data_IF_610494097363
#
_entry.id   IF_610494097363
#
_cell.length_a   1.000
_cell.length_b   1.000
_cell.length_c   1.000
_cell.angle_alpha   90.00
_cell.angle_beta   90.00
_cell.angle_gamma   90.00
#
_symmetry.space_group_name_H-M   'P 1'
#
loop_
_entity.id
_entity.type
_entity.pdbx_description
1 polymer ?
#
# COMPACT_ATOMS: atom_id res chain seq x y z
N UNK A 1 -1.83 -26.53 7.83
CA UNK A 1 -2.85 -25.88 7.04
C UNK A 1 -2.41 -25.93 5.51
N UNK A 2 -1.52 -24.78 5.34
CA UNK A 2 -0.54 -25.15 3.90
C UNK A 2 -0.53 -26.25 3.22
N UNK A 3 0.20 -27.77 3.62
CA UNK A 3 1.09 -28.79 3.18
C UNK A 3 -0.48 -29.84 3.16
N UNK A 4 -2.07 -29.57 3.32
CA UNK A 4 -2.88 -29.69 3.18
C UNK A 4 -3.07 -30.04 1.86
N UNK A 5 -4.81 -30.94 1.33
CA UNK A 5 -5.39 -30.99 0.27
C UNK A 5 -6.25 -29.44 0.07
N UNK A 6 -6.74 -29.36 1.11
CA UNK A 6 -7.82 -27.94 1.20
C UNK A 6 -7.37 -27.41 0.46
N UNK A 7 -8.36 -26.63 -0.45
CA UNK A 7 -8.01 -25.37 -0.78
C UNK A 7 -8.31 -23.93 0.15
N UNK A 8 -7.20 -23.29 0.02
CA UNK A 8 -7.19 -21.96 0.87
C UNK A 8 -7.39 -20.76 0.38
N UNK A 9 -7.94 -19.87 1.23
CA UNK A 9 -8.63 -18.55 0.84
C UNK A 9 -8.34 -17.72 1.44
N UNK A 10 -7.04 -17.40 1.55
CA UNK A 10 -6.03 -16.86 0.35
C UNK A 10 -4.84 -17.89 0.73
N UNK A 11 -4.55 -18.77 -0.27
CA UNK A 11 -3.26 -19.49 -0.10
C UNK A 11 -2.17 -18.73 0.72
N UNK A 12 -0.96 -19.46 0.91
CA UNK A 12 -0.02 -18.63 1.15
C UNK A 12 0.54 -17.72 0.62
N UNK A 13 0.76 -17.81 -0.98
CA UNK A 13 0.98 -17.11 -1.96
C UNK A 13 0.23 -15.81 -2.41
N UNK A 14 -0.98 -16.18 -2.36
CA UNK A 14 -1.55 -15.09 -2.66
C UNK A 14 -1.77 -14.00 -1.26
N UNK A 15 -1.70 -14.69 0.10
CA UNK A 15 -1.14 -13.80 0.90
C UNK A 15 -0.04 -13.19 0.78
N UNK A 16 1.43 -13.46 0.22
CA UNK A 16 2.32 -12.90 0.27
C UNK A 16 2.21 -11.76 -0.65
N UNK A 17 1.36 -11.90 -1.98
CA UNK A 17 0.98 -11.16 -2.92
C UNK A 17 0.21 -9.66 -2.75
N UNK A 18 0.13 -9.71 -1.80
CA UNK A 18 -1.28 -8.75 -0.65
C UNK A 18 0.19 -7.86 0.23
N UNK A 19 1.06 -8.18 0.03
CA UNK A 19 2.33 -7.21 0.55
C UNK A 19 2.74 -5.87 0.35
N UNK A 20 2.82 -4.61 0.78
CA UNK A 20 2.84 -3.74 0.49
C UNK A 20 4.38 -3.61 -0.83
N UNK A 21 5.40 -4.62 -0.24
CA UNK A 21 6.29 -4.50 -1.00
C UNK A 21 5.83 -4.94 -2.27
N UNK A 22 5.11 -5.99 -2.58
CA UNK A 22 4.42 -6.83 -4.19
C UNK A 22 4.05 -5.20 -4.95
N UNK A 23 2.74 -4.72 -3.59
CA UNK A 23 2.65 -3.52 -4.83
C UNK A 23 3.66 -2.36 -5.09
N UNK A 24 4.82 -2.04 -3.87
CA UNK A 24 5.51 -1.49 -4.76
C UNK A 24 6.44 -1.78 -6.02
N UNK A 25 6.79 -3.19 -6.00
CA UNK A 25 7.55 -3.57 -7.40
C UNK A 25 6.70 -3.97 -8.18
N UNK A 26 5.19 -4.15 -8.40
CA UNK A 26 4.52 -4.36 -9.56
C UNK A 26 4.53 -2.64 -10.59
N UNK A 27 4.70 -1.72 -9.21
CA UNK A 27 4.36 0.10 -9.72
C UNK A 27 5.85 0.07 -10.76
N UNK A 28 6.54 -0.15 -10.78
CA UNK A 28 8.29 -0.30 -11.04
C UNK A 28 7.60 -0.37 -13.03
N UNK A 29 8.35 0.21 -14.06
CA UNK A 29 8.09 0.53 -15.08
C UNK A 29 8.43 -1.21 -15.53
N UNK A 30 8.15 -1.90 -16.31
CA UNK A 30 8.46 -3.12 -17.51
C UNK A 30 8.05 -4.08 -16.34
N UNK A 31 7.79 -4.45 -14.66
CA UNK A 31 6.68 -5.07 -14.34
C UNK A 31 5.81 -5.78 -14.38
N UNK A 32 4.86 -4.98 -14.41
CA UNK A 32 3.32 -5.34 -15.36
C UNK A 32 3.49 -6.62 -16.21
N UNK A 33 4.51 -6.40 -17.08
CA UNK A 33 4.66 -6.61 -18.60
C UNK A 33 4.53 -8.01 -18.68
N UNK A 34 5.37 -8.51 -17.31
CA UNK A 34 5.63 -10.02 -16.96
C UNK A 34 5.10 -10.80 -16.67
N UNK A 35 3.68 -10.65 -15.91
CA UNK A 35 2.26 -11.23 -15.97
C UNK A 35 1.17 -10.83 -16.16
N UNK A 36 0.72 -9.85 -17.07
CA UNK A 36 0.22 -9.28 -18.18
C UNK A 36 0.47 -9.14 -19.98
N UNK A 37 -0.25 -9.49 -20.53
CA UNK A 37 0.22 -9.54 -22.36
C UNK A 37 -0.64 -8.43 -23.00
N UNK A 38 -1.81 -7.98 -22.23
CA UNK A 38 -2.58 -7.20 -22.94
C UNK A 38 -2.50 -5.63 -22.28
N UNK A 39 -2.44 -4.93 -23.73
CA UNK A 39 -1.55 -3.73 -23.30
C UNK A 39 -2.47 -2.68 -22.53
N UNK A 40 -3.66 -2.44 -23.09
CA UNK A 40 -4.91 -1.75 -22.71
C UNK A 40 -5.22 -2.28 -20.95
N UNK A 41 -5.15 -3.49 -20.54
CA UNK A 41 -5.40 -3.94 -19.11
C UNK A 41 -3.44 -3.00 -18.36
N UNK A 42 -2.79 -3.47 -18.68
CA UNK A 42 -1.82 -2.96 -18.32
C UNK A 42 -1.61 -1.59 -18.03
N UNK A 43 -2.30 -0.71 -19.23
CA UNK A 43 -2.26 0.87 -18.97
C UNK A 43 -3.74 1.17 -18.06
N UNK A 44 -4.92 0.51 -18.10
CA UNK A 44 -5.37 0.61 -17.34
C UNK A 44 -5.14 0.62 -15.97
N UNK A 45 -4.38 -0.28 -15.06
CA UNK A 45 -3.92 -0.82 -13.95
C UNK A 45 -2.75 0.12 -13.48
N UNK A 46 -1.97 0.37 -14.59
CA UNK A 46 -1.21 1.71 -14.04
C UNK A 46 -1.84 3.14 -14.22
N UNK A 47 -3.12 3.66 -14.55
CA UNK A 47 -3.88 4.46 -14.55
C UNK A 47 -4.31 4.69 -12.30
N UNK A 48 -4.12 3.52 -12.01
CA UNK A 48 -4.87 3.31 -10.79
C UNK A 48 -3.59 3.29 -9.51
N UNK A 49 -2.28 3.24 -9.84
CA UNK A 49 -1.31 3.69 -9.15
C UNK A 49 -1.14 5.06 -8.70
N UNK A 50 -1.06 4.89 -7.41
CA UNK A 50 0.24 6.45 -6.93
C UNK A 50 1.54 6.08 -7.05
N UNK A 51 2.40 7.12 -6.59
CA UNK A 51 3.51 7.27 -6.18
C UNK A 51 4.01 5.99 -5.74
N UNK A 52 4.48 5.03 -5.93
CA UNK A 52 5.31 3.72 -5.02
C UNK A 52 6.86 3.85 -5.66
N UNK A 53 7.38 4.03 -3.85
CA UNK A 53 9.08 4.02 -4.05
C UNK A 53 9.38 3.02 -3.10
N UNK A 54 10.53 2.14 -2.83
CA UNK A 54 11.27 1.58 -2.17
C UNK A 54 12.55 2.41 -1.65
N UNK A 55 13.13 2.34 -0.14
CA UNK A 55 13.93 3.09 0.45
C UNK A 55 15.35 3.03 -0.13
N UNK A 56 15.46 2.42 -1.09
CA UNK A 56 17.07 2.74 -1.63
C UNK A 56 16.85 3.69 -3.05
N UNK A 57 16.13 4.66 -2.89
CA UNK A 57 16.01 5.64 -4.05
C UNK A 57 16.17 6.90 -2.82
N UNK A 58 17.81 7.29 -2.90
CA UNK A 58 18.18 8.30 -1.94
C UNK A 58 17.43 9.85 -2.33
N UNK A 59 17.03 10.21 -3.69
CA UNK A 59 16.27 11.30 -3.95
C UNK A 59 14.84 11.82 -3.46
N UNK A 60 14.34 10.26 -3.36
CA UNK A 60 12.71 10.25 -2.83
C UNK A 60 12.93 10.21 -1.31
N UNK A 61 13.76 9.77 -0.61
CA UNK A 61 14.28 9.65 0.58
C UNK A 61 13.94 11.04 1.39
N UNK A 62 15.56 11.94 0.67
CA UNK A 62 15.22 13.42 0.92
C UNK A 62 14.15 14.35 0.74
N UNK A 63 13.60 14.29 -0.75
CA UNK A 63 12.07 14.93 -0.79
C UNK A 63 11.12 14.72 0.49
N UNK A 64 11.23 13.16 1.01
CA UNK A 64 10.38 12.74 1.82
C UNK A 64 10.38 13.24 3.44
N UNK A 65 11.64 13.66 3.45
CA UNK A 65 12.35 14.12 5.31
C UNK A 65 12.06 15.77 5.00
N UNK A 66 12.40 16.44 3.80
CA UNK A 66 11.69 17.55 3.13
C UNK A 66 10.58 17.75 3.80
N UNK A 67 9.34 17.27 2.76
CA UNK A 67 7.76 17.19 2.55
C UNK A 67 7.37 16.23 2.91
N UNK A 68 7.78 15.90 4.16
CA UNK A 68 6.95 14.18 4.87
C UNK A 68 5.20 14.54 4.52
N UNK A 69 4.73 15.69 4.75
CA UNK A 69 3.30 15.63 4.85
C UNK A 69 2.44 14.91 3.48
N UNK A 70 3.34 14.74 2.18
CA UNK A 70 3.20 14.55 0.79
C UNK A 70 3.48 12.92 0.76
N UNK A 71 3.85 12.39 1.86
CA UNK A 71 4.24 10.77 2.10
C UNK A 71 3.54 9.91 3.03
N UNK A 72 3.46 8.55 2.56
CA UNK A 72 3.05 8.06 3.87
C UNK A 72 4.02 6.67 3.95
N UNK A 73 4.72 6.23 5.19
CA UNK A 73 5.68 5.37 5.25
C UNK A 73 4.66 3.87 5.37
N UNK A 74 5.10 3.32 5.16
CA UNK A 74 4.68 1.78 5.28
C UNK A 74 4.76 0.37 5.71
N UNK A 75 5.11 -0.30 6.53
CA UNK A 75 5.89 -1.51 7.30
C UNK A 75 4.89 -2.56 6.27
N UNK A 76 5.44 -3.58 6.24
CA UNK A 76 4.60 -5.04 5.90
C UNK A 76 3.76 -5.61 6.69
N UNK A 77 2.68 -4.92 7.26
CA UNK A 77 1.68 -5.27 8.13
C UNK A 77 0.35 -5.21 7.51
N UNK A 78 -0.71 -5.62 8.05
CA UNK A 78 -2.11 -5.50 7.98
C UNK A 78 -2.80 -5.34 8.84
N UNK A 79 -4.36 -4.64 8.25
CA UNK A 79 -5.06 -4.76 9.69
C UNK A 79 -5.02 -3.24 10.07
N UNK A 80 -4.58 -2.15 9.34
CA UNK A 80 -4.84 -0.80 9.65
C UNK A 80 -3.95 -0.37 11.06
N UNK A 81 -3.87 0.85 10.54
CA UNK A 81 -2.71 1.68 12.05
C UNK A 81 -1.61 1.59 12.21
N UNK A 82 -0.89 0.65 11.19
CA UNK A 82 0.68 0.74 10.91
C UNK A 82 1.42 1.85 10.04
N UNK A 83 0.83 2.78 9.40
CA UNK A 83 1.26 3.67 8.23
C UNK A 83 1.65 4.79 9.32
N UNK A 84 2.87 5.31 8.88
CA UNK A 84 3.48 6.50 9.60
C UNK A 84 3.44 7.47 8.69
N UNK A 85 2.42 8.90 9.58
CA UNK A 85 2.73 10.06 8.71
C UNK A 85 3.44 11.33 9.48
N UNK A 86 3.60 11.96 8.44
CA UNK A 86 4.31 13.73 8.86
C UNK A 86 5.67 13.54 9.51
N UNK A 87 5.75 14.14 10.91
CA UNK A 87 6.45 14.37 11.33
C UNK A 87 7.31 12.79 11.97
N UNK A 88 6.25 11.98 12.33
CA UNK A 88 7.06 10.72 12.74
C UNK A 88 7.36 9.64 11.04
N UNK A 89 7.21 10.47 10.57
CA UNK A 89 7.64 9.25 9.10
C UNK A 89 9.10 10.24 9.00
N UNK A 90 9.46 11.43 9.27
CA UNK A 90 10.88 12.27 9.33
C UNK A 90 11.36 12.10 9.53
N UNK A 91 11.18 11.18 10.93
CA UNK A 91 12.20 10.93 12.22
C UNK A 91 12.76 9.20 11.92
N UNK A 92 11.37 9.03 11.38
CA UNK A 92 11.80 7.30 11.13
C UNK A 92 12.70 7.32 10.34
N UNK A 93 12.67 8.31 8.48
CA UNK A 93 13.15 8.22 7.94
C UNK A 93 15.07 8.49 8.30
N UNK A 94 15.48 9.41 8.87
CA UNK A 94 16.28 10.04 9.51
C UNK A 94 17.22 8.65 10.44
N UNK A 95 16.49 8.04 11.13
CA UNK A 95 16.93 7.20 11.62
C UNK A 95 17.05 5.90 11.25
N UNK A 96 16.43 5.63 10.04
CA UNK A 96 16.74 4.37 9.48
C UNK A 96 18.14 4.67 8.23
N UNK A 97 18.14 5.84 8.15
CA UNK A 97 19.87 6.23 7.22
C UNK A 97 20.66 6.14 8.55
N UNK A 98 20.64 6.46 9.68
CA UNK A 98 21.81 6.45 10.33
C UNK A 98 21.91 4.97 10.84
N UNK A 99 21.00 3.80 10.86
CA UNK A 99 21.07 2.55 11.24
C UNK A 99 21.65 1.57 10.39
N UNK A 100 21.44 1.57 9.03
CA UNK A 100 22.02 1.40 8.03
C UNK A 100 21.49 0.03 7.54
N UNK A 101 22.07 -0.95 7.10
CA UNK A 101 21.63 -2.38 6.50
C UNK A 101 20.55 -2.78 5.91
N UNK A 102 19.56 -3.44 6.28
CA UNK A 102 18.44 -4.04 6.06
C UNK A 102 16.97 -3.48 6.38
N UNK A 103 17.40 -2.47 7.22
CA UNK A 103 16.11 -1.87 7.92
C UNK A 103 15.16 -1.36 7.15
N UNK A 104 15.92 -0.27 6.26
CA UNK A 104 14.78 0.06 5.24
C UNK A 104 13.81 -0.80 4.24
N UNK A 105 14.76 -2.15 4.37
CA UNK A 105 13.76 -2.72 3.66
C UNK A 105 12.02 -3.58 4.37
N UNK A 106 12.13 -3.32 5.35
CA UNK A 106 10.92 -3.70 6.23
C UNK A 106 9.67 -2.31 5.80
N UNK A 107 10.11 -1.41 4.86
CA UNK A 107 8.79 -0.13 4.69
C UNK A 107 9.31 -0.09 2.88
N UNK A 108 7.96 0.76 2.66
CA UNK A 108 7.77 1.44 1.39
C UNK A 108 7.52 2.39 1.63
N UNK A 109 7.59 4.00 0.66
CA UNK A 109 7.42 5.11 0.81
C UNK A 109 6.07 5.20 -0.16
N UNK A 110 5.02 5.69 -0.02
CA UNK A 110 3.86 5.56 -0.96
C UNK A 110 3.59 7.21 -1.20
N UNK A 111 3.05 7.82 -1.93
CA UNK A 111 2.39 9.15 -2.43
C UNK A 111 1.09 9.39 -1.62
N UNK A 112 0.94 10.61 -0.60
CA UNK A 112 0.19 10.47 0.22
C UNK A 112 -1.27 11.30 -0.92
N UNK A 113 -2.27 10.53 -0.87
CA UNK A 113 -3.39 10.94 -1.60
C UNK A 113 -4.46 11.46 -0.76
N UNK A 114 -4.97 12.92 -1.36
CA UNK A 114 -5.66 13.86 -0.52
C UNK A 114 -6.99 14.00 -1.48
N UNK A 115 -8.29 13.39 -1.20
CA UNK A 115 -9.50 13.37 -1.67
C UNK A 115 -10.01 14.53 -1.14
N UNK A 116 -10.89 15.13 -1.80
CA UNK A 116 -11.84 16.08 -1.33
C UNK A 116 -12.53 15.65 -0.07
N UNK A 117 -12.50 16.20 1.31
CA UNK A 117 -13.39 16.38 2.13
C UNK A 117 -14.87 16.85 1.96
N UNK A 118 -15.37 15.76 2.22
CA UNK A 118 -17.35 16.02 2.25
C UNK A 118 -17.79 16.29 3.70
N UNK A 119 -18.37 17.24 4.09
CA UNK A 119 -19.35 17.42 5.26
C UNK A 119 -20.23 15.72 5.08
N UNK A 120 -20.07 15.32 6.61
CA UNK A 120 -20.55 14.20 7.11
C UNK A 120 -21.31 13.75 8.21
N UNK A 121 -21.82 13.15 8.45
CA UNK A 121 -22.63 12.86 10.13
C UNK A 121 -22.07 11.44 10.20
N UNK A 122 -21.03 11.16 10.77
CA UNK A 122 -20.30 9.98 11.65
C UNK A 122 -21.45 9.65 12.57
N UNK A 123 -22.06 8.77 12.28
CA UNK A 123 -22.69 7.83 13.48
C UNK A 123 -21.79 6.77 14.32
N UNK A 124 -21.69 6.94 15.38
CA UNK A 124 -20.82 5.67 15.94
C UNK A 124 -22.02 5.29 17.25
N UNK A 125 -20.91 3.85 17.55
CA UNK A 125 -21.59 3.47 18.68
C UNK A 125 -22.39 3.85 19.75
N UNK A 126 -23.72 3.90 19.84
CA UNK A 126 -24.17 4.54 20.86
C UNK A 126 -24.94 6.08 20.48
N UNK A 127 -25.66 6.00 19.32
CA UNK A 127 -26.73 6.73 18.44
C UNK A 127 -26.41 8.07 18.25
N UNK A 128 -25.06 8.84 18.77
CA UNK A 128 -24.66 9.79 18.98
C UNK A 128 -23.99 10.01 17.45
N UNK A 129 -24.47 11.33 17.23
CA UNK A 129 -24.30 11.66 15.67
C UNK A 129 -23.33 12.99 15.95
N UNK A 130 -22.11 12.85 15.17
CA UNK A 130 -21.08 13.85 15.07
C UNK A 130 -20.97 14.19 13.65
N UNK A 131 -21.12 15.84 13.77
CA UNK A 131 -21.06 16.50 12.35
C UNK A 131 -19.05 16.79 11.95
N UNK A 132 -19.05 16.74 10.93
CA UNK A 132 -17.62 16.43 10.36
C UNK A 132 -16.99 16.28 9.35
N UNK A 133 -16.11 17.14 8.49
CA UNK A 133 -15.30 16.64 7.08
C UNK A 133 -14.91 15.48 7.57
N UNK A 134 -15.16 14.14 6.68
CA UNK A 134 -14.86 13.03 6.25
C UNK A 134 -14.53 13.00 4.65
N UNK A 135 -13.11 12.27 4.23
CA UNK A 135 -12.74 11.37 2.85
C UNK A 135 -13.51 10.05 2.79
N UNK A 136 -14.00 9.62 2.15
CA UNK A 136 -13.85 8.24 1.75
C UNK A 136 -13.06 7.54 1.11
N UNK A 137 -13.03 6.37 1.53
CA UNK A 137 -12.10 4.96 0.65
C UNK A 137 -13.14 3.91 0.24
N UNK A 138 -12.91 3.48 -1.05
CA UNK A 138 -14.28 2.81 -1.92
C UNK A 138 -13.11 1.59 -2.48
N UNK A 139 -14.19 0.39 -1.63
CA UNK A 139 -13.20 -0.83 -1.68
C UNK A 139 -14.29 -1.30 -2.47
N UNK A 140 -13.53 -2.13 -3.64
CA UNK A 140 -14.33 -2.96 -4.67
C UNK A 140 -13.76 -4.99 -4.09
N UNK A 141 -14.93 -5.48 -4.18
CA UNK A 141 -14.65 -7.40 -3.55
C UNK A 141 -14.38 -7.64 -5.17
N UNK A 142 -13.46 -8.52 -5.31
CA UNK A 142 -13.29 -10.00 -5.98
C UNK A 142 -13.19 -10.91 -5.64
N UNK A 143 -13.90 -12.13 -6.63
CA UNK A 143 -13.33 -13.44 -6.25
C UNK A 143 -12.93 -13.82 -7.23
N UNK A 144 -12.11 -15.15 -7.36
CA UNK A 144 -11.51 -15.70 -8.55
C UNK A 144 -11.51 -17.53 -7.64
N UNK A 145 -11.98 -18.15 -8.96
CA UNK A 145 -12.12 -19.65 -8.11
C UNK A 145 -11.36 -20.73 -10.06
N UNK A 146 -10.05 -21.18 -9.87
CA UNK A 146 -9.34 -21.69 -10.63
C UNK A 146 -9.12 -22.90 -10.18
N UNK A 147 -9.53 -23.73 -11.25
CA UNK A 147 -8.76 -25.02 -11.35
C UNK A 147 -7.49 -25.26 -12.49
N UNK A 148 -6.49 -25.73 -11.62
CA UNK A 148 -5.14 -26.24 -11.83
C UNK A 148 -5.26 -26.89 -12.82
N UNK A 149 -5.05 -26.19 -14.29
CA UNK A 149 -5.09 -27.18 -15.48
C UNK A 149 -3.80 -28.23 -15.11
N UNK A 150 -3.78 -29.35 -15.03
CA UNK A 150 -2.61 -30.67 -15.00
C UNK A 150 -2.06 -30.48 -16.12
#
# INVERSE_FOLDING_TARGET
>A
MEQSSAVKCPSISYHLVGTKKIQQELAKPNVLERFLDSKEEIAMLRKCFAGLWSLDDEEIIKTAIEKPELFVLKPQREGGGNNIYGFDLRETLIKLQKEGGDAPAAYILMQRIFPKACCSYLVVRGGVCHEGLAISELGIYGALLTAALQ
#
